data_IF_807143915504
#
_entry.id   IF_807143915504
#
_cell.length_a   1.000
_cell.length_b   1.000
_cell.length_c   1.000
_cell.angle_alpha   90.00
_cell.angle_beta   90.00
_cell.angle_gamma   90.00
#
_symmetry.space_group_name_H-M   'P 1'
#
loop_
_entity.id
_entity.type
_entity.pdbx_description
1 polymer ?
#
# COMPACT_ATOMS: atom_id res chain seq x y z
N UNK A 1 -25.38 -4.19 -10.03
CA UNK A 1 -24.98 -4.63 -8.93
C UNK A 1 -24.33 -4.32 -7.66
N UNK A 2 -25.12 -4.17 -6.30
CA UNK A 2 -24.44 -3.38 -5.12
C UNK A 2 -23.18 -3.89 -5.34
N UNK A 3 -22.04 -3.06 -5.17
CA UNK A 3 -20.70 -3.82 -4.58
C UNK A 3 -20.53 -3.83 -3.09
N UNK A 4 -20.79 -5.27 -2.56
CA UNK A 4 -21.13 -4.93 -1.16
C UNK A 4 -19.95 -4.19 -0.16
N UNK A 5 -19.97 -3.25 0.47
CA UNK A 5 -19.04 -2.21 1.29
C UNK A 5 -18.08 -3.59 2.35
N UNK A 6 -16.79 -3.10 2.32
CA UNK A 6 -16.02 -4.42 2.75
C UNK A 6 -16.51 -3.85 4.63
N UNK A 7 -16.84 -4.90 5.10
CA UNK A 7 -16.49 -4.85 7.07
C UNK A 7 -15.35 -3.99 7.67
N UNK A 8 -15.36 -3.53 8.41
CA UNK A 8 -14.23 -2.88 8.85
C UNK A 8 -12.80 -3.95 9.22
N UNK A 9 -13.26 -5.41 9.82
CA UNK A 9 -12.31 -6.31 9.77
C UNK A 9 -11.93 -6.93 8.89
N UNK A 10 -13.03 -6.91 7.63
CA UNK A 10 -12.54 -7.46 6.20
C UNK A 10 -11.27 -6.55 5.91
N UNK A 11 -11.55 -5.25 5.71
CA UNK A 11 -10.44 -4.37 5.15
C UNK A 11 -9.47 -4.46 6.08
N UNK A 12 -9.34 -4.52 7.53
CA UNK A 12 -7.93 -4.10 7.96
C UNK A 12 -7.22 -5.39 7.87
N UNK A 13 -7.77 -6.71 7.74
CA UNK A 13 -7.53 -8.07 7.26
C UNK A 13 -6.59 -8.31 6.07
N UNK A 14 -7.44 -7.25 4.61
CA UNK A 14 -6.27 -7.37 3.47
C UNK A 14 -5.69 -6.23 3.40
N UNK A 15 -5.84 -5.68 4.47
CA UNK A 15 -4.51 -3.90 4.11
C UNK A 15 -3.03 -5.26 4.77
N UNK A 16 -3.38 -5.64 6.04
CA UNK A 16 -2.56 -6.42 6.78
C UNK A 16 -1.85 -7.49 5.87
N UNK A 17 -2.83 -8.32 5.08
CA UNK A 17 -1.68 -9.19 4.15
C UNK A 17 -0.83 -8.24 3.04
N UNK A 18 -1.76 -7.09 2.64
CA UNK A 18 -0.81 -6.62 1.56
C UNK A 18 0.30 -5.80 2.26
N UNK A 19 -0.03 -5.39 3.57
CA UNK A 19 1.53 -4.47 3.94
C UNK A 19 2.66 -5.98 4.29
N UNK A 20 2.04 -7.36 4.69
CA UNK A 20 2.92 -8.18 4.33
C UNK A 20 3.50 -8.34 3.19
N UNK A 21 3.29 -8.18 2.28
CA UNK A 21 3.62 -8.30 1.21
C UNK A 21 4.62 -6.72 0.39
N UNK A 22 4.44 -6.05 1.05
CA UNK A 22 4.79 -4.84 1.11
C UNK A 22 6.43 -5.29 1.66
N UNK A 23 6.34 -5.62 2.94
CA UNK A 23 7.79 -5.64 3.78
C UNK A 23 8.49 -6.76 3.37
N UNK A 24 7.60 -7.94 2.75
CA UNK A 24 8.45 -9.24 2.55
C UNK A 24 9.50 -8.63 1.39
N UNK A 25 8.91 -7.35 0.31
CA UNK A 25 9.40 -7.24 -0.98
C UNK A 25 10.76 -6.06 -0.71
N UNK A 26 10.45 -5.43 0.53
CA UNK A 26 11.37 -4.34 1.23
C UNK A 26 12.87 -4.77 1.40
N UNK A 27 12.32 -6.47 2.25
CA UNK A 27 13.42 -6.92 2.93
C UNK A 27 14.25 -7.68 1.37
N UNK A 28 13.59 -8.52 0.79
CA UNK A 28 14.16 -8.86 -0.21
C UNK A 28 14.78 -8.10 -1.33
N UNK A 29 14.14 -6.88 -1.23
CA UNK A 29 15.22 -5.75 -2.33
C UNK A 29 14.26 -6.31 -3.90
N UNK A 30 13.14 -6.94 -3.94
CA UNK A 30 12.78 -6.59 -5.12
C UNK A 30 10.94 -6.38 -5.18
N UNK A 31 10.97 -5.30 -4.35
CA UNK A 31 9.64 -4.44 -4.70
C UNK A 31 9.44 -3.84 -6.05
N UNK A 32 10.60 -3.60 -6.79
CA UNK A 32 10.61 -2.92 -8.24
C UNK A 32 9.82 -4.25 -9.11
N UNK A 33 10.11 -5.49 -9.04
CA UNK A 33 8.96 -6.12 -9.35
C UNK A 33 7.58 -6.49 -9.16
N UNK A 34 7.30 -6.30 -8.07
CA UNK A 34 6.23 -6.38 -7.18
C UNK A 34 5.08 -5.16 -7.15
N UNK A 35 5.64 -3.96 -7.08
CA UNK A 35 5.02 -2.32 -7.02
C UNK A 35 3.42 -2.74 -7.37
N UNK A 36 3.44 -3.23 -8.70
CA UNK A 36 2.55 -2.65 -9.44
C UNK A 36 1.37 -3.54 -8.57
N UNK A 37 1.55 -5.14 -8.97
CA UNK A 37 0.51 -6.19 -7.49
C UNK A 37 0.56 -5.38 -6.55
N UNK A 38 1.09 -5.19 -5.64
CA UNK A 38 1.10 -4.29 -4.69
C UNK A 38 0.26 -3.17 -4.49
N UNK A 39 0.52 -2.23 -5.35
CA UNK A 39 -0.32 -1.29 -5.77
C UNK A 39 -2.10 -1.34 -6.41
N UNK A 40 -2.06 -2.29 -7.35
CA UNK A 40 -3.41 -2.92 -7.80
C UNK A 40 -4.25 -3.46 -6.48
N UNK A 41 -3.86 -4.06 -5.56
CA UNK A 41 -4.56 -4.54 -4.46
C UNK A 41 -4.47 -3.41 -3.16
N UNK A 42 -4.36 -2.38 -2.90
CA UNK A 42 -4.53 -1.26 -2.02
C UNK A 42 -5.32 -0.66 -2.99
N UNK A 43 -5.53 -0.37 -4.32
CA UNK A 43 -6.58 0.24 -4.77
C UNK A 43 -8.09 -0.73 -4.89
N UNK A 44 -7.71 -2.35 -4.86
CA UNK A 44 -8.73 -2.64 -5.01
C UNK A 44 -9.38 -2.68 -3.75
N UNK A 45 -8.72 -2.89 -2.89
CA UNK A 45 -9.29 -2.66 -0.93
C UNK A 45 -9.60 -1.02 -1.11
N UNK A 46 -8.90 -0.19 -1.25
CA UNK A 46 -9.45 1.12 -1.70
C UNK A 46 -11.20 1.19 -2.35
N UNK A 47 -11.53 0.65 -3.02
CA UNK A 47 -12.63 0.93 -3.94
C UNK A 47 -13.74 0.12 -3.53
N UNK A 48 -13.16 -1.07 -2.11
CA UNK A 48 -14.40 -1.50 -1.45
C UNK A 48 -14.19 -0.52 0.24
N UNK A 49 -13.49 -0.06 0.69
CA UNK A 49 -13.12 0.76 1.58
C UNK A 49 -14.93 1.24 2.42
N UNK A 50 -15.10 1.64 3.37
CA UNK A 50 -16.40 1.67 3.84
C UNK A 50 -16.28 3.14 4.66
N UNK A 51 -15.06 3.65 4.57
CA UNK A 51 -14.94 5.16 5.04
C UNK A 51 -13.33 5.60 4.45
N UNK A 52 -13.30 6.54 4.02
CA UNK A 52 -11.94 7.55 3.51
C UNK A 52 -10.88 7.64 4.74
N UNK A 53 -11.65 7.83 5.83
CA UNK A 53 -10.50 7.93 7.10
C UNK A 53 -9.30 6.85 7.07
N UNK A 54 -10.23 5.30 7.24
CA UNK A 54 -9.52 3.75 6.87
C UNK A 54 -8.19 4.00 5.91
N UNK A 55 -8.30 4.30 4.57
CA UNK A 55 -7.87 4.62 3.83
C UNK A 55 -6.70 5.45 4.10
N UNK A 56 -6.95 6.79 4.85
CA UNK A 56 -6.13 7.62 4.80
C UNK A 56 -4.94 7.32 5.77
N UNK A 57 -5.38 6.02 7.04
CA UNK A 57 -4.39 5.90 7.85
C UNK A 57 -3.50 4.71 6.91
N UNK A 58 -3.69 3.80 6.12
CA UNK A 58 -2.82 3.19 4.83
C UNK A 58 -1.99 4.54 4.33
N UNK A 59 -2.36 5.04 3.90
CA UNK A 59 -1.32 6.12 3.15
C UNK A 59 -0.18 6.93 4.23
N UNK A 60 -0.67 7.19 5.90
CA UNK A 60 0.08 7.51 6.49
C UNK A 60 1.19 6.20 6.62
N UNK A 61 1.01 5.27 6.74
CA UNK A 61 1.84 3.92 7.21
C UNK A 61 2.78 4.24 5.79
N UNK A 62 1.96 4.34 4.54
CA UNK A 62 3.27 4.00 3.52
C UNK A 62 4.23 5.48 3.58
N UNK A 63 3.73 6.35 3.90
CA UNK A 63 4.57 7.73 4.15
C UNK A 63 5.82 7.60 5.28
N UNK A 64 5.77 6.73 5.85
CA UNK A 64 6.29 6.38 7.22
C UNK A 64 7.26 5.45 6.80
N UNK A 65 6.96 4.39 5.87
CA UNK A 65 7.89 3.47 5.32
C UNK A 65 8.88 4.41 4.26
N UNK A 66 8.25 5.07 3.48
CA UNK A 66 8.93 5.57 2.24
C UNK A 66 9.63 7.09 3.65
N UNK A 67 9.62 7.44 4.20
CA UNK A 67 10.63 7.66 5.48
C UNK A 67 11.55 7.55 6.02
N UNK A 68 11.37 6.01 6.34
CA UNK A 68 12.17 5.09 6.72
C UNK A 68 13.52 4.28 5.37
N UNK A 69 13.08 4.11 4.53
CA UNK A 69 13.87 3.69 3.47
C UNK A 69 14.84 4.82 3.07
N UNK A 70 14.13 6.53 2.99
CA UNK A 70 15.45 7.34 3.12
C UNK A 70 16.20 6.86 4.00
N UNK A 71 15.61 7.33 4.74
CA UNK A 71 16.38 7.18 6.58
C UNK A 71 17.83 6.20 6.25
N UNK A 72 17.16 4.95 6.18
CA UNK A 72 17.90 3.50 6.20
C UNK A 72 18.76 3.72 4.85
N UNK A 73 18.84 4.47 3.06
CA UNK A 73 18.79 4.53 1.80
C UNK A 73 18.79 2.82 1.66
N UNK A 74 17.56 2.65 1.45
CA UNK A 74 17.03 1.43 0.82
C UNK A 74 17.20 1.72 -0.77
N UNK A 75 17.65 0.83 -0.98
CA UNK A 75 17.33 0.60 -2.78
C UNK A 75 16.13 0.17 -3.29
N UNK A 76 15.11 0.09 -2.33
CA UNK A 76 13.70 0.28 -2.66
C UNK A 76 13.06 1.34 -2.89
N UNK A 77 14.01 2.60 -2.25
CA UNK A 77 13.05 3.96 -1.99
C UNK A 77 12.46 4.41 -3.37
N UNK A 78 12.95 4.18 -4.61
CA UNK A 78 12.07 5.09 -6.04
C UNK A 78 11.19 3.76 -5.83
N UNK A 79 11.30 2.47 -6.17
CA UNK A 79 9.78 1.87 -6.22
C UNK A 79 9.20 2.16 -5.15
N UNK A 80 9.08 2.35 -3.62
CA UNK A 80 7.97 2.84 -2.64
C UNK A 80 7.50 4.52 -3.13
N UNK A 81 8.41 4.81 -3.02
CA UNK A 81 7.81 6.72 -3.88
C UNK A 81 6.52 6.44 -4.84
N UNK A 82 6.83 5.49 -6.03
CA UNK A 82 6.21 5.26 -7.15
C UNK A 82 4.90 4.75 -6.58
N UNK A 83 5.04 4.16 -6.06
CA UNK A 83 3.66 3.09 -5.25
C UNK A 83 2.85 4.12 -4.51
N UNK A 84 3.36 5.09 -3.91
CA UNK A 84 2.57 6.03 -2.88
C UNK A 84 2.28 6.99 -4.00
N UNK A 85 2.56 7.32 -4.93
CA UNK A 85 2.48 8.52 -6.26
C UNK A 85 1.32 7.84 -6.98
N UNK A 86 1.36 6.23 -7.58
CA UNK A 86 0.59 5.56 -7.84
C UNK A 86 -0.63 5.33 -7.11
N UNK A 87 -1.10 5.02 -5.96
CA UNK A 87 -1.99 5.39 -5.06
C UNK A 87 -2.41 6.86 -4.86
N UNK A 88 -1.74 8.19 -5.21
CA UNK A 88 -2.30 9.20 -4.81
C UNK A 88 -3.29 9.71 -6.51
N UNK A 89 -2.70 9.33 -7.40
CA UNK A 89 -3.03 9.49 -8.94
C UNK A 89 -2.32 10.17 -9.44
N UNK A 90 -1.08 10.65 -9.28
CA UNK A 90 -0.12 10.94 -9.30
C UNK A 90 0.84 10.40 -10.63
N UNK A 91 0.54 10.17 -11.68
CA UNK A 91 1.38 9.65 -12.83
C UNK A 91 2.59 10.62 -13.68
#
# INVERSE_FOLDING_TARGET
MSESSMGGEYFWNAIAENDCRLLAALKQGDLVDRKEAIADTYQHIRKRASSPRQFQSVMQHLDFLKRMSGHFKLAEQKPLEWLIDNLNGKD
#
